data_IF_093847623810
#
_entry.id   IF_093847623810
#
_cell.length_a   1.000
_cell.length_b   1.000
_cell.length_c   1.000
_cell.angle_alpha   90.00
_cell.angle_beta   90.00
_cell.angle_gamma   90.00
#
_symmetry.space_group_name_H-M   'P 1'
#
loop_
_entity.id
_entity.type
_entity.pdbx_description
1 polymer ?
#
# COMPACT_ATOMS: atom_id res chain seq x y z
N UNK A 1 -14.08 -3.05 -40.53
CA UNK A 1 -12.68 -3.15 -40.06
C UNK A 1 -12.41 -3.10 -38.43
N UNK A 2 -13.05 -2.13 -37.98
CA UNK A 2 -13.20 -1.82 -36.44
C UNK A 2 -13.70 -3.19 -35.58
N UNK A 3 -14.67 -3.63 -35.67
CA UNK A 3 -15.26 -4.51 -35.66
C UNK A 3 -14.38 -6.52 -35.35
N UNK A 4 -13.36 -6.27 -36.46
CA UNK A 4 -12.85 -7.22 -36.11
C UNK A 4 -11.42 -7.20 -35.41
N UNK A 5 -11.20 -6.34 -35.20
CA UNK A 5 -10.00 -5.68 -33.76
C UNK A 5 -10.48 -6.15 -32.84
N UNK A 6 -11.70 -5.78 -32.37
CA UNK A 6 -12.24 -6.33 -30.94
C UNK A 6 -12.87 -7.44 -30.99
N UNK A 7 -13.23 -8.18 -31.75
CA UNK A 7 -13.05 -9.77 -31.54
C UNK A 7 -11.75 -10.59 -31.73
N UNK A 8 -10.51 -9.89 -31.63
CA UNK A 8 -9.80 -10.68 -31.90
C UNK A 8 -9.03 -9.77 -30.75
N UNK A 9 -9.25 -8.86 -29.90
CA UNK A 9 -8.84 -8.85 -28.31
C UNK A 9 -7.83 -10.34 -27.49
N UNK A 10 -7.17 -10.99 -27.98
CA UNK A 10 -6.39 -11.89 -27.03
C UNK A 10 -6.11 -10.43 -25.66
N UNK A 11 -6.46 -10.70 -24.60
CA UNK A 11 -6.35 -10.36 -23.21
C UNK A 11 -4.87 -10.84 -22.77
N UNK A 12 -3.82 -10.42 -23.66
CA UNK A 12 -2.30 -11.09 -23.41
C UNK A 12 -2.19 -10.68 -21.60
N UNK A 13 -2.02 -11.19 -20.80
CA UNK A 13 -1.85 -11.19 -19.41
C UNK A 13 -0.91 -9.86 -19.06
N UNK A 14 -1.37 -8.88 -18.40
CA UNK A 14 -0.48 -8.07 -18.29
C UNK A 14 1.41 -8.02 -18.27
N UNK A 15 1.86 -8.10 -18.82
CA UNK A 15 3.54 -8.27 -18.92
C UNK A 15 4.35 -6.99 -18.15
N UNK A 16 4.58 -7.15 -16.84
CA UNK A 16 5.11 -6.19 -15.98
C UNK A 16 6.52 -6.16 -16.20
N UNK A 17 6.96 -5.18 -16.92
CA UNK A 17 8.41 -5.25 -17.70
C UNK A 17 9.27 -3.51 -16.75
N UNK A 18 9.90 -4.17 -15.83
CA UNK A 18 10.97 -3.50 -14.29
C UNK A 18 12.08 -2.72 -15.14
N UNK A 19 11.99 -0.86 -15.38
CA UNK A 19 13.24 -0.49 -15.40
C UNK A 19 13.59 -0.31 -13.98
N UNK A 20 15.23 -0.49 -13.26
CA UNK A 20 15.98 0.10 -12.65
C UNK A 20 16.56 1.29 -12.89
N UNK A 21 16.36 2.23 -11.88
CA UNK A 21 16.97 3.29 -11.82
C UNK A 21 17.84 3.81 -10.93
N UNK A 22 18.74 3.49 -10.59
CA UNK A 22 20.16 4.08 -9.23
C UNK A 22 19.82 5.63 -9.73
N UNK A 23 18.93 6.02 -8.92
CA UNK A 23 19.28 8.10 -8.46
C UNK A 23 18.26 7.90 -7.05
N UNK A 24 19.08 9.13 -6.54
CA UNK A 24 18.42 9.75 -5.09
C UNK A 24 17.19 10.43 -5.11
N UNK A 25 16.49 10.17 -5.05
CA UNK A 25 14.78 10.56 -5.20
C UNK A 25 14.26 10.73 -3.28
N UNK A 26 14.42 12.43 -3.17
CA UNK A 26 13.23 12.74 -2.39
C UNK A 26 12.15 12.16 -2.36
N UNK A 27 11.39 11.17 -1.11
CA UNK A 27 10.00 11.43 -0.84
C UNK A 27 9.34 12.21 -0.50
N UNK A 28 8.43 12.20 -1.23
CA UNK A 28 6.96 13.43 -1.10
C UNK A 28 5.84 12.90 0.20
N UNK A 29 5.49 11.34 -0.52
CA UNK A 29 4.55 11.27 0.38
C UNK A 29 3.59 11.63 0.08
N UNK A 30 2.24 11.39 0.64
CA UNK A 30 1.02 11.91 0.03
C UNK A 30 0.55 13.08 -0.33
N UNK A 31 0.25 13.44 -1.00
CA UNK A 31 -0.21 15.21 -1.18
C UNK A 31 -1.63 15.24 0.22
N UNK A 32 -1.27 16.27 0.52
CA UNK A 32 -2.14 17.19 1.89
C UNK A 32 -3.02 18.11 1.01
N UNK A 33 -4.70 17.90 1.59
CA UNK A 33 -5.97 18.24 0.86
C UNK A 33 -6.52 19.34 1.78
N UNK A 34 -6.69 18.82 3.07
CA UNK A 34 -7.09 19.23 4.27
C UNK A 34 -6.73 20.99 4.40
N UNK A 35 -8.15 22.25 4.73
CA UNK A 35 -7.13 23.12 5.16
C UNK A 35 -6.08 23.32 5.71
N UNK A 36 -5.52 24.50 5.20
CA UNK A 36 -4.32 24.77 6.48
C UNK A 36 -4.60 24.92 8.01
N UNK A 37 -5.83 25.57 8.51
CA UNK A 37 -5.81 25.65 9.86
C UNK A 37 -6.69 24.50 10.40
N UNK A 38 -7.06 22.98 9.68
CA UNK A 38 -7.46 21.90 9.97
C UNK A 38 -6.58 21.81 11.21
N UNK A 39 -7.09 21.56 12.43
CA UNK A 39 -6.70 21.16 13.60
C UNK A 39 -5.76 19.78 13.39
N UNK A 40 -4.09 19.92 13.90
CA UNK A 40 -3.97 18.34 13.89
C UNK A 40 -4.38 17.96 15.32
N UNK A 41 -4.82 16.25 15.08
CA UNK A 41 -5.37 15.67 16.11
C UNK A 41 -4.26 14.17 16.13
N UNK A 42 -4.22 13.86 17.78
CA UNK A 42 -3.66 12.46 17.97
C UNK A 42 -4.10 11.57 16.99
N UNK A 43 -3.06 10.97 16.10
CA UNK A 43 -3.78 9.08 15.44
C UNK A 43 -4.51 8.27 16.29
N UNK A 44 -4.33 8.73 17.36
CA UNK A 44 -5.05 7.57 18.72
C UNK A 44 -6.36 8.37 18.95
N UNK A 45 -6.56 9.30 18.46
CA UNK A 45 -8.55 10.00 18.69
C UNK A 45 -8.52 8.98 17.86
N UNK A 46 -10.46 8.56 18.43
CA UNK A 46 -11.50 7.65 17.74
C UNK A 46 -11.53 8.90 16.79
N UNK A 47 -12.37 8.78 15.80
CA UNK A 47 -13.19 9.00 15.31
C UNK A 47 -14.68 9.01 15.04
N UNK A 48 -15.48 10.00 15.88
CA UNK A 48 -17.02 9.93 15.65
C UNK A 48 -17.53 9.77 14.21
N UNK A 49 -17.23 11.03 13.46
CA UNK A 49 -17.43 11.32 12.67
C UNK A 49 -16.49 10.25 10.94
N UNK A 50 -16.89 9.25 10.79
CA UNK A 50 -16.45 8.32 9.90
C UNK A 50 -16.44 9.05 8.44
N UNK A 51 -17.19 10.26 8.22
CA UNK A 51 -17.36 10.49 6.67
C UNK A 51 -16.51 11.52 6.39
N UNK A 52 -16.07 12.58 7.80
CA UNK A 52 -15.27 13.43 7.87
C UNK A 52 -13.66 13.23 7.93
N UNK A 53 -13.52 11.87 7.77
CA UNK A 53 -11.77 11.43 8.11
C UNK A 53 -10.85 12.03 7.25
N UNK A 54 -11.32 11.95 5.94
CA UNK A 54 -10.79 12.37 5.02
C UNK A 54 -10.42 13.87 4.99
N UNK A 55 -11.02 14.68 5.18
CA UNK A 55 -10.89 16.22 5.91
C UNK A 55 -9.85 16.46 7.02
N UNK A 56 -9.71 15.35 8.03
CA UNK A 56 -8.70 15.83 9.08
C UNK A 56 -7.72 15.50 9.26
N UNK A 57 -6.36 16.34 9.85
CA UNK A 57 -5.32 15.81 9.89
C UNK A 57 -4.53 15.49 11.11
N UNK A 58 -3.55 14.43 11.62
CA UNK A 58 -3.31 13.72 12.04
C UNK A 58 -1.92 13.61 12.42
N UNK A 59 -1.27 13.97 13.24
CA UNK A 59 0.27 13.79 13.76
C UNK A 59 0.57 13.29 15.05
N UNK A 60 1.53 13.58 15.99
CA UNK A 60 2.01 13.11 16.94
C UNK A 60 2.96 11.61 16.83
N UNK A 61 3.32 11.37 15.48
CA UNK A 61 3.82 9.77 14.80
C UNK A 61 5.18 9.83 15.39
N UNK A 62 5.77 8.82 15.57
CA UNK A 62 7.28 8.67 16.56
C UNK A 62 7.79 7.77 15.33
N UNK A 63 7.20 6.63 14.37
CA UNK A 63 7.56 5.85 13.45
C UNK A 63 7.68 6.38 12.24
N UNK A 64 6.37 7.56 11.54
CA UNK A 64 5.87 8.02 10.75
C UNK A 64 7.28 8.66 9.93
N UNK A 65 7.43 8.32 8.58
CA UNK A 65 8.19 9.35 8.09
C UNK A 65 7.99 11.23 7.67
N UNK A 66 6.66 11.38 8.00
CA UNK A 66 6.17 12.72 7.83
C UNK A 66 5.71 12.70 9.47
N UNK A 67 5.11 14.58 9.52
CA UNK A 67 5.36 14.31 10.72
C UNK A 67 3.47 14.68 10.90
N UNK A 68 2.81 14.66 9.39
CA UNK A 68 1.30 14.49 9.56
C UNK A 68 1.18 13.51 8.70
N UNK A 69 -0.28 13.21 8.75
CA UNK A 69 -1.28 12.39 7.70
C UNK A 69 -2.32 12.48 7.54
N UNK A 70 -2.48 12.68 6.42
CA UNK A 70 -4.83 12.39 5.92
C UNK A 70 -4.95 10.90 5.84
N UNK A 71 -5.90 10.29 6.46
CA UNK A 71 -6.41 9.21 5.81
C UNK A 71 -7.95 9.02 4.78
N UNK A 72 -8.38 7.65 4.38
CA UNK A 72 -9.47 7.78 3.55
C UNK A 72 -10.17 7.34 4.55
N UNK A 73 -9.82 6.22 5.39
CA UNK A 73 -10.54 5.52 5.81
C UNK A 73 -10.79 5.54 7.77
N UNK A 74 -11.32 5.15 8.59
CA UNK A 74 -10.73 4.95 9.74
C UNK A 74 -10.10 3.64 9.96
N UNK A 75 -10.22 3.01 8.62
CA UNK A 75 -9.28 1.31 8.90
C UNK A 75 -7.77 1.30 9.03
N UNK A 76 -7.42 2.77 7.68
CA UNK A 76 -6.01 3.36 7.73
C UNK A 76 -5.64 3.88 8.68
N UNK A 77 -6.14 4.55 9.64
CA UNK A 77 -6.06 5.21 10.79
C UNK A 77 -5.58 4.27 11.78
N UNK A 78 -6.28 3.58 11.97
CA UNK A 78 -6.30 2.23 13.19
C UNK A 78 -5.20 1.27 12.50
N UNK A 79 -4.58 1.23 11.35
CA UNK A 79 -3.38 0.66 10.45
C UNK A 79 -2.08 1.45 11.49
N UNK A 80 -2.27 2.44 10.75
CA UNK A 80 -1.39 3.90 11.40
C UNK A 80 -1.41 3.45 13.18
N UNK A 81 -2.33 3.54 13.83
CA UNK A 81 -2.00 2.62 15.40
C UNK A 81 -1.47 1.76 15.26
N UNK A 82 -1.77 0.88 14.68
CA UNK A 82 -1.05 -0.89 14.75
C UNK A 82 0.38 -0.47 14.46
N UNK A 83 0.90 0.28 13.68
CA UNK A 83 2.37 0.28 13.23
C UNK A 83 3.22 1.25 14.22
N UNK A 84 2.37 2.29 14.75
CA UNK A 84 2.84 2.71 15.70
C UNK A 84 3.26 1.96 17.40
N UNK A 85 2.92 0.93 17.39
CA UNK A 85 2.57 -0.01 18.77
C UNK A 85 3.39 -0.88 19.11
N UNK A 86 4.16 -1.22 17.67
CA UNK A 86 4.56 -2.88 17.20
C UNK A 86 5.94 -2.74 18.36
N UNK A 87 6.19 -3.61 18.08
CA UNK A 87 7.25 -4.05 19.55
C UNK A 87 8.59 -4.00 18.10
N UNK A 88 8.60 -4.31 17.21
CA UNK A 88 9.69 -3.86 16.23
C UNK A 88 10.40 -2.72 16.64
N UNK A 89 11.47 -2.02 16.92
CA UNK A 89 11.85 -0.51 16.84
C UNK A 89 12.16 -0.34 15.58
N UNK A 90 12.62 -0.83 14.53
CA UNK A 90 12.69 -1.05 13.54
C UNK A 90 11.69 -0.10 12.51
N UNK A 91 10.63 -0.21 13.09
CA UNK A 91 9.47 0.02 12.29
C UNK A 91 9.35 1.60 11.54
N UNK A 92 9.29 1.66 10.56
CA UNK A 92 9.22 3.26 9.62
C UNK A 92 7.95 2.79 8.37
N UNK A 93 6.97 3.64 8.66
CA UNK A 93 6.32 4.19 7.44
C UNK A 93 5.93 4.89 6.84
N UNK A 94 5.28 5.38 5.64
CA UNK A 94 4.42 6.21 5.11
C UNK A 94 3.43 5.94 4.47
N UNK A 95 2.34 7.24 4.07
CA UNK A 95 1.59 6.79 2.99
C UNK A 95 2.61 7.43 1.61
N UNK A 96 2.66 6.73 0.64
CA UNK A 96 3.53 7.14 -0.94
C UNK A 96 2.41 7.69 -1.56
N UNK A 97 3.21 8.84 -2.12
CA UNK A 97 2.60 10.03 -2.68
C UNK A 97 2.66 9.04 -3.92
N UNK A 98 1.94 9.80 -5.81
CA UNK A 98 2.62 9.27 -7.33
C UNK A 98 3.50 9.26 -7.21
N UNK A 99 4.95 9.81 -7.07
CA UNK A 99 6.14 10.26 -7.42
C UNK A 99 7.05 9.12 -6.70
N UNK A 100 6.38 8.62 -5.73
CA UNK A 100 7.24 7.93 -4.52
C UNK A 100 7.81 6.27 -5.43
N UNK A 101 6.27 5.41 -5.87
CA UNK A 101 6.31 4.61 -6.22
C UNK A 101 6.03 4.40 -8.22
N UNK A 102 6.68 4.03 -8.80
CA UNK A 102 6.34 3.48 -10.23
C UNK A 102 5.57 1.95 -10.55
N UNK A 103 4.31 2.17 -9.93
CA UNK A 103 3.49 0.59 -10.08
C UNK A 103 2.31 1.09 -10.75
N UNK A 104 2.19 0.49 -11.40
CA UNK A 104 1.07 0.60 -12.79
C UNK A 104 0.20 -0.73 -12.49
N UNK A 105 -0.93 -0.89 -12.91
CA UNK A 105 -1.88 -2.42 -12.90
C UNK A 105 -2.22 -2.53 -14.57
N UNK A 106 -2.50 -1.22 -15.42
CA UNK A 106 -2.50 -1.55 -16.57
C UNK A 106 -1.54 -0.15 -17.16
N UNK A 107 -1.58 0.17 -18.80
CA UNK A 107 -0.52 1.05 -19.15
C UNK A 107 -0.59 2.22 -18.63
N UNK A 108 -2.27 2.88 -18.61
CA UNK A 108 -2.64 4.32 -18.27
C UNK A 108 -2.87 4.26 -16.70
N UNK A 109 -2.89 3.34 -15.94
CA UNK A 109 -3.33 3.47 -14.85
C UNK A 109 -2.21 3.36 -13.67
N UNK A 110 -1.91 4.35 -12.83
CA UNK A 110 -0.91 4.08 -12.02
C UNK A 110 -1.76 4.19 -10.43
N UNK A 111 -0.84 2.55 -9.80
CA UNK A 111 -1.87 2.10 -7.76
C UNK A 111 -0.47 2.76 -7.73
N UNK A 112 -1.11 3.22 -6.18
CA UNK A 112 -0.31 3.93 -5.46
C UNK A 112 -0.98 2.87 -3.62
N UNK A 113 -0.35 2.25 -3.00
CA UNK A 113 -0.74 1.86 -2.17
C UNK A 113 -1.05 2.68 -0.72
N UNK A 114 -1.49 2.20 0.12
CA UNK A 114 -2.34 3.23 1.29
C UNK A 114 -0.63 3.35 2.11
N UNK A 115 -0.20 2.18 2.13
CA UNK A 115 1.01 2.32 3.24
C UNK A 115 2.67 2.02 2.16
N UNK A 116 3.82 2.35 2.86
CA UNK A 116 5.01 1.78 2.45
C UNK A 116 5.63 1.71 3.79
N UNK A 117 5.27 0.03 4.32
CA UNK A 117 6.40 -0.05 5.96
C UNK A 117 7.81 -0.86 5.49
N UNK A 118 8.56 -0.01 6.59
CA UNK A 118 9.64 -1.15 6.72
C UNK A 118 9.97 -1.57 7.96
N UNK A 119 10.39 -3.19 8.53
CA UNK A 119 10.46 -3.85 9.44
C UNK A 119 12.07 -4.11 9.15
N UNK A 120 12.29 -5.14 10.35
CA UNK A 120 13.61 -5.06 10.86
C UNK A 120 14.38 -6.60 9.86
N UNK A 121 13.03 -7.31 9.07
CA UNK A 121 12.75 -8.18 7.80
C UNK A 121 12.37 -8.04 6.83
N UNK A 122 11.71 -7.68 6.42
CA UNK A 122 10.71 -6.61 5.62
C UNK A 122 10.53 -5.34 5.10
N UNK A 123 9.91 -4.67 4.02
CA UNK A 123 9.53 -4.12 3.07
C UNK A 123 8.06 -4.64 2.90
N UNK A 124 6.85 -3.38 3.04
CA UNK A 124 5.51 -3.82 3.14
C UNK A 124 5.03 -2.90 2.24
N UNK A 125 4.22 -3.37 1.09
CA UNK A 125 3.24 -2.96 0.22
C UNK A 125 2.25 -2.76 1.23
N UNK A 126 1.35 -1.97 1.50
CA UNK A 126 -0.25 -2.39 1.98
C UNK A 126 -1.32 -1.89 1.90
N UNK A 127 -2.26 -2.70 1.40
CA UNK A 127 -3.93 -1.62 0.69
C UNK A 127 -4.28 -1.94 1.74
N UNK A 128 -5.11 -0.77 2.74
CA UNK A 128 -6.69 -1.30 3.59
C UNK A 128 -8.01 -1.53 2.82
N UNK A 129 -8.57 -2.10 2.80
CA UNK A 129 -9.64 -2.36 1.69
C UNK A 129 -11.24 -2.64 2.71
N UNK A 130 -12.29 -1.91 2.21
CA UNK A 130 -13.40 -2.84 2.76
C UNK A 130 -13.54 -4.22 2.71
N UNK A 131 -14.01 -4.27 3.69
CA UNK A 131 -14.31 -6.76 3.05
C UNK A 131 -15.14 -6.50 2.56
N UNK A 132 -16.20 -6.18 2.26
CA UNK A 132 -17.22 -6.31 1.08
C UNK A 132 -16.83 -5.63 -0.05
N UNK A 133 -15.20 -4.62 -0.82
CA UNK A 133 -15.10 -4.71 -1.62
C UNK A 133 -13.63 -5.21 -1.79
N UNK A 134 -12.79 -6.66 -1.31
CA UNK A 134 -11.71 -6.86 -1.14
C UNK A 134 -11.35 -7.87 -2.57
N UNK A 135 -12.68 -8.57 -2.76
CA UNK A 135 -13.12 -9.49 -3.84
C UNK A 135 -13.23 -8.82 -5.57
N UNK A 136 -13.39 -7.47 -5.60
CA UNK A 136 -13.60 -6.55 -6.24
C UNK A 136 -12.57 -6.59 -7.34
N UNK A 137 -12.80 -6.81 -9.07
CA UNK A 137 -11.97 -7.05 -10.16
C UNK A 137 -10.90 -6.29 -9.54
N UNK A 138 -11.31 -5.05 -9.80
CA UNK A 138 -10.36 -3.45 -10.52
C UNK A 138 -9.40 -4.00 -8.56
N UNK A 139 -9.80 -4.36 -7.42
CA UNK A 139 -8.82 -4.09 -6.37
C UNK A 139 -7.83 -5.72 -6.38
N UNK A 140 -8.78 -6.45 -7.01
CA UNK A 140 -7.68 -7.73 -7.17
C UNK A 140 -6.57 -7.78 -8.38
N UNK A 141 -7.10 -6.10 -9.41
CA UNK A 141 -6.21 -6.04 -10.77
C UNK A 141 -5.24 -5.73 -9.83
N UNK A 142 -5.22 -5.01 -9.07
CA UNK A 142 -4.05 -3.73 -8.51
C UNK A 142 -3.49 -4.95 -7.46
N UNK A 143 -3.90 -5.33 -6.66
CA UNK A 143 -3.12 -6.33 -6.09
C UNK A 143 -2.09 -7.56 -6.78
N UNK A 144 -2.57 -8.06 -7.68
CA UNK A 144 -1.74 -9.00 -9.25
C UNK A 144 -0.20 -7.93 -9.59
N UNK A 145 -0.86 -6.60 -9.58
CA UNK A 145 0.22 -5.77 -9.89
C UNK A 145 1.37 -5.46 -8.83
N UNK A 146 0.93 -5.40 -8.12
CA UNK A 146 1.88 -4.91 -6.89
C UNK A 146 2.60 -6.24 -6.05
N UNK A 147 1.85 -7.60 -5.95
CA UNK A 147 2.65 -8.77 -5.89
C UNK A 147 3.75 -8.72 -7.32
N UNK A 148 3.43 -8.36 -8.57
CA UNK A 148 4.56 -8.64 -9.45
C UNK A 148 5.25 -7.76 -9.21
N UNK A 149 5.32 -6.60 -8.64
CA UNK A 149 6.13 -5.03 -8.25
C UNK A 149 6.71 -5.56 -6.98
N UNK A 150 6.41 -5.99 -5.86
CA UNK A 150 7.35 -6.68 -5.18
C UNK A 150 8.63 -7.72 -5.42
N UNK A 151 8.06 -8.84 -6.31
CA UNK A 151 8.69 -9.47 -6.81
C UNK A 151 9.89 -8.91 -7.61
N UNK A 152 9.99 -7.93 -8.47
CA UNK A 152 10.65 -7.54 -9.22
C UNK A 152 11.57 -6.90 -7.97
N UNK A 153 10.98 -6.11 -7.32
CA UNK A 153 11.50 -5.27 -5.92
C UNK A 153 12.65 -5.91 -4.98
N UNK A 154 11.81 -7.35 -4.42
CA UNK A 154 13.16 -8.31 -3.92
C UNK A 154 14.19 -8.84 -4.96
N UNK A 155 14.05 -9.34 -6.00
CA UNK A 155 15.34 -9.59 -6.87
C UNK A 155 16.14 -8.32 -7.09
N UNK A 156 15.65 -7.33 -6.94
CA UNK A 156 16.63 -6.63 -7.08
C UNK A 156 17.17 -6.33 -6.03
N UNK A 157 16.46 -6.07 -4.40
CA UNK A 157 17.23 -6.08 -3.09
C UNK A 157 17.79 -7.28 -2.67
N UNK A 158 17.54 -7.84 -3.08
CA UNK A 158 18.58 -9.18 -2.70
C UNK A 158 19.63 -9.31 -3.43
N UNK A 159 19.81 -8.84 -4.76
CA UNK A 159 21.20 -8.60 -5.31
C UNK A 159 22.02 -7.56 -5.07
N UNK A 160 21.46 -6.99 -3.75
CA UNK A 160 22.09 -5.71 -3.18
C UNK A 160 21.92 -6.01 -1.49
N UNK A 161 21.51 -7.06 -1.03
CA UNK A 161 21.76 -7.37 0.70
C UNK A 161 20.51 -6.84 1.03
N UNK A 162 19.39 -6.43 0.19
CA UNK A 162 18.24 -5.22 0.96
C UNK A 162 17.32 -6.31 1.08
N UNK A 163 16.19 -5.79 2.01
CA UNK A 163 15.30 -6.76 2.37
C UNK A 163 14.06 -7.18 1.43
N UNK A 164 13.68 -7.90 1.76
CA UNK A 164 12.32 -8.91 0.43
C UNK A 164 11.21 -8.10 0.89
N UNK A 165 10.37 -7.58 -0.49
CA UNK A 165 8.92 -6.76 -0.06
C UNK A 165 8.22 -7.59 -0.59
N UNK A 166 6.93 -7.39 -0.17
CA UNK A 166 6.12 -8.14 0.26
C UNK A 166 4.47 -7.51 0.35
N UNK A 167 3.45 -7.55 -0.76
CA UNK A 167 2.11 -6.99 -0.45
C UNK A 167 1.44 -7.86 0.33
N UNK A 168 0.45 -6.64 0.85
CA UNK A 168 -0.61 -6.78 1.61
C UNK A 168 -1.86 -6.75 1.30
N UNK A 169 -3.02 -6.86 0.96
CA UNK A 169 -4.33 -7.20 1.20
C UNK A 169 -5.04 -6.95 1.94
N UNK A 170 -5.30 -6.00 3.09
CA UNK A 170 -5.72 -6.50 4.25
C UNK A 170 -7.56 -5.94 4.36
N UNK A 171 -8.14 -6.92 4.77
CA UNK A 171 -9.94 -6.09 5.29
C UNK A 171 -9.39 -5.28 6.35
N UNK A 172 -10.37 -4.14 6.29
CA UNK A 172 -10.48 -3.18 7.68
C UNK A 172 -10.77 -3.29 9.03
N UNK A 173 -11.61 -4.72 8.99
CA UNK A 173 -12.55 -5.29 10.06
C UNK A 173 -11.15 -6.09 10.95
N UNK A 174 -9.54 -6.62 10.03
CA UNK A 174 -9.18 -7.13 10.31
C UNK A 174 -8.05 -6.59 11.39
N UNK A 175 -7.82 -5.34 11.34
CA UNK A 175 -6.96 -4.46 11.67
C UNK A 175 -7.39 -4.38 13.06
N UNK A 176 -7.65 -5.09 13.69
CA UNK A 176 -8.01 -4.58 15.46
C UNK A 176 -6.89 -4.88 16.55
N UNK A 177 -7.12 -4.25 17.66
CA UNK A 177 -6.68 -4.07 18.40
C UNK A 177 -5.07 -4.65 19.11
N UNK A 178 -6.11 -6.02 18.69
CA UNK A 178 -5.30 -7.18 19.61
C UNK A 178 -4.37 -7.77 18.72
N UNK A 179 -4.14 -7.61 17.61
CA UNK A 179 -3.42 -8.07 16.45
C UNK A 179 -2.12 -7.21 16.08
N UNK A 180 -0.98 -8.01 15.97
CA UNK A 180 0.52 -7.38 15.66
C UNK A 180 0.66 -7.06 14.05
N UNK A 181 1.95 -6.29 13.52
CA UNK A 181 1.66 -6.89 11.95
C UNK A 181 2.37 -8.00 11.29
N UNK A 182 3.12 -8.83 12.04
CA UNK A 182 3.08 -10.37 11.93
C UNK A 182 2.06 -11.20 11.59
N UNK A 183 1.12 -11.26 12.33
CA UNK A 183 -0.14 -11.68 11.89
C UNK A 183 -0.74 -11.46 10.85
N UNK A 184 -0.62 -10.39 10.78
CA UNK A 184 -1.31 -9.62 9.14
C UNK A 184 -0.66 -10.12 8.14
N UNK A 185 0.59 -9.74 8.04
CA UNK A 185 1.38 -10.85 7.29
C UNK A 185 1.12 -12.15 7.20
N UNK A 186 0.91 -12.68 8.15
CA UNK A 186 1.03 -14.06 7.67
C UNK A 186 -0.38 -14.75 7.43
N UNK A 187 -1.41 -13.54 7.79
CA UNK A 187 -2.47 -13.71 6.80
C UNK A 187 -3.34 -13.68 5.71
N UNK A 188 -2.56 -12.20 5.38
CA UNK A 188 -3.29 -11.53 4.42
C UNK A 188 -1.87 -11.08 3.47
N UNK A 189 -0.85 -11.63 3.17
CA UNK A 189 0.24 -11.58 2.45
C UNK A 189 -0.40 -12.26 1.13
N UNK A 190 -0.44 -11.23 -0.01
CA UNK A 190 -0.89 -11.88 -1.62
C UNK A 190 0.50 -12.65 -1.83
N UNK A 191 0.34 -13.34 -2.49
CA UNK A 191 1.53 -14.63 -3.27
C UNK A 191 1.15 -14.61 -4.80
N UNK A 192 1.85 -14.62 -5.83
CA UNK A 192 1.61 -14.19 -6.99
C UNK A 192 0.98 -15.82 -7.73
N UNK A 193 -0.20 -15.49 -8.03
CA UNK A 193 -0.83 -16.49 -8.84
C UNK A 193 0.15 -17.42 -9.69
N UNK A 194 0.77 -18.50 -9.69
CA UNK A 194 0.73 -19.52 -10.39
C UNK A 194 0.21 -19.99 -11.43
N UNK A 195 -0.95 -19.69 -12.91
CA UNK A 195 -1.36 -20.30 -12.85
C UNK A 195 -0.63 -20.84 -14.00
N UNK A 196 -0.31 -22.24 -12.88
CA UNK A 196 0.55 -23.63 -13.72
C UNK A 196 -0.16 -23.91 -15.13
N UNK A 197 -0.33 -23.56 -16.50
CA UNK A 197 -0.88 -23.96 -17.41
C UNK A 197 -0.12 -25.31 -17.87
N UNK A 198 -0.79 -26.43 -17.18
CA UNK A 198 -0.23 -28.06 -17.85
C UNK A 198 -1.14 -27.68 -19.23
#
# INVERSE_FOLDING_TARGET
MADQLRAHRIEVPARYEAEIRESWVELQGLDRTAPVDEPVRSFRTPVSDRFRIRQMRFGNFHRCLFPEQQFHSDGERRFAVLLEDEEDESVKWFRPGKRDLRLFWSADHQYVPDFVVETSSLRLLVEIKDVDDVADAEVQAKANAAVAWCGHATKHAEAHAGKPWVYLLVPDVAVQSNVDLNGLVQQYQCSGGERLTT
#
